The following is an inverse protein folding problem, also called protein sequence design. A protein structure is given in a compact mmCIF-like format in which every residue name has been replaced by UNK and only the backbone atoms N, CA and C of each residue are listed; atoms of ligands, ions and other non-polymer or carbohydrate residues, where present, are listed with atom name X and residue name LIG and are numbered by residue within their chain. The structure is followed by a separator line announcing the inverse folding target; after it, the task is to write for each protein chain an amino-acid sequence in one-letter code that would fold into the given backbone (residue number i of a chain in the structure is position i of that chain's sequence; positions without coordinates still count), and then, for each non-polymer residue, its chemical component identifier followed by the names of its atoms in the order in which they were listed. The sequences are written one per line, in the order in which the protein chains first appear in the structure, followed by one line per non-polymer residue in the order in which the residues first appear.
data_IF_970349390825
#
_entry.id   IF_970349390825
#
_cell.length_a   1.000
_cell.length_b   1.000
_cell.length_c   1.000
_cell.angle_alpha   90.00
_cell.angle_beta   90.00
_cell.angle_gamma   90.00
#
_symmetry.space_group_name_H-M   'P 1'
#
loop_
_entity.id
_entity.type
_entity.pdbx_description
1 polymer ?
#
# COMPACT_ATOMS: atom_id res chain seq x y z
N UNK A 1 -51.45 1.77 11.32
CA UNK A 1 -51.19 0.87 9.99
C UNK A 1 -49.71 0.38 10.68
N UNK A 2 -49.65 -1.24 10.89
CA UNK A 2 -48.29 -1.41 10.93
C UNK A 2 -47.81 -2.01 10.01
N UNK A 3 -46.20 -1.94 9.94
CA UNK A 3 -45.62 -2.20 8.63
C UNK A 3 -45.27 -3.86 9.11
N UNK A 4 -45.14 -4.24 7.63
CA UNK A 4 -44.92 -5.91 7.40
C UNK A 4 -43.36 -5.96 7.70
N UNK A 5 -43.00 -7.59 8.85
CA UNK A 5 -42.02 -7.41 9.03
C UNK A 5 -40.82 -8.39 8.08
N UNK A 6 -39.93 -8.50 7.84
CA UNK A 6 -38.68 -9.11 7.26
C UNK A 6 -39.41 -10.08 6.60
N UNK A 7 -38.70 -10.38 5.36
CA UNK A 7 -38.67 -11.27 4.07
C UNK A 7 -37.87 -12.50 4.42
N UNK A 8 -38.15 -13.30 5.46
CA UNK A 8 -36.25 -14.38 5.06
C UNK A 8 -35.71 -14.16 3.67
N UNK A 9 -34.44 -14.24 3.34
CA UNK A 9 -33.74 -14.55 2.30
C UNK A 9 -34.02 -16.00 2.22
N UNK A 10 -34.84 -16.82 1.73
CA UNK A 10 -34.98 -18.23 1.48
C UNK A 10 -33.39 -18.52 0.45
N UNK A 11 -32.05 -18.94 1.00
CA UNK A 11 -31.09 -19.10 0.09
C UNK A 11 -31.75 -20.47 -0.93
N UNK A 12 -31.65 -20.08 -2.06
CA UNK A 12 -31.71 -20.89 -3.42
C UNK A 12 -30.99 -22.13 -3.23
N UNK A 13 -31.76 -23.37 -4.05
CA UNK A 13 -30.44 -24.61 -4.31
C UNK A 13 -29.38 -24.00 -4.10
N UNK A 14 -28.67 -24.79 -3.35
CA UNK A 14 -27.27 -24.90 -3.13
C UNK A 14 -26.57 -25.42 -4.62
N UNK A 15 -25.95 -24.49 -5.20
CA UNK A 15 -25.25 -25.35 -6.62
C UNK A 15 -24.32 -25.98 -6.64
N UNK A 16 -23.53 -27.21 -7.35
CA UNK A 16 -21.80 -27.55 -7.27
C UNK A 16 -21.44 -26.41 -6.85
N UNK A 17 -21.46 -25.16 -7.37
CA UNK A 17 -20.63 -23.87 -7.25
C UNK A 17 -20.60 -23.53 -6.16
N UNK A 18 -21.32 -23.39 -5.62
CA UNK A 18 -21.41 -23.22 -3.69
C UNK A 18 -20.74 -23.66 -3.16
N UNK A 19 -20.73 -24.97 -3.40
CA UNK A 19 -20.01 -25.77 -2.74
C UNK A 19 -18.84 -26.44 -2.86
N UNK A 20 -18.32 -25.83 -3.98
CA UNK A 20 -17.01 -25.80 -4.29
C UNK A 20 -15.87 -24.41 -3.81
N UNK A 21 -16.85 -22.88 -4.20
CA UNK A 21 -16.32 -21.75 -3.25
C UNK A 21 -16.39 -22.12 -1.84
N UNK A 22 -17.03 -22.77 -1.15
CA UNK A 22 -17.38 -22.86 0.77
C UNK A 22 -15.82 -24.05 0.41
N UNK A 23 -15.50 -24.74 -0.25
CA UNK A 23 -14.38 -26.32 0.15
C UNK A 23 -12.93 -24.80 -0.18
N UNK A 24 -13.04 -24.42 -1.18
CA UNK A 24 -11.96 -23.40 -1.49
C UNK A 24 -11.41 -22.20 -0.54
N UNK A 25 -12.88 -21.87 0.41
CA UNK A 25 -12.42 -20.78 1.31
C UNK A 25 -11.96 -21.60 2.62
N UNK A 26 -12.43 -23.16 3.03
CA UNK A 26 -11.62 -23.32 3.81
C UNK A 26 -10.55 -24.14 3.53
N UNK A 27 -9.72 -24.27 2.04
CA UNK A 27 -8.75 -24.61 2.22
C UNK A 27 -7.28 -23.46 2.07
N UNK A 28 -8.13 -22.11 2.23
CA UNK A 28 -6.83 -21.04 2.04
C UNK A 28 -7.42 -19.95 2.95
N UNK A 29 -6.36 -19.65 4.40
CA UNK A 29 -6.89 -18.85 5.41
C UNK A 29 -6.69 -17.90 4.63
N UNK A 30 -7.39 -16.27 4.48
CA UNK A 30 -7.29 -15.00 4.20
C UNK A 30 -8.27 -14.54 4.22
N UNK A 31 -8.06 -13.27 3.72
CA UNK A 31 -9.30 -12.08 2.98
C UNK A 31 -9.26 -12.66 1.63
N UNK A 32 -10.53 -12.79 1.17
CA UNK A 32 -10.64 -13.07 -0.39
C UNK A 32 -12.48 -12.81 -0.86
N UNK A 33 -12.56 -12.09 -2.12
CA UNK A 33 -13.65 -12.21 -3.12
C UNK A 33 -14.33 -12.84 -3.77
N UNK A 34 -15.20 -14.00 -3.47
CA UNK A 34 -15.99 -14.59 -4.77
C UNK A 34 -16.74 -14.05 -5.81
N UNK A 35 -16.87 -13.93 -6.82
CA UNK A 35 -17.63 -12.86 -8.43
C UNK A 35 -18.61 -14.50 -8.89
N UNK A 36 -19.45 -14.94 -8.20
CA UNK A 36 -20.49 -15.80 -9.45
C UNK A 36 -21.23 -15.04 -10.09
N UNK A 37 -21.24 -15.85 -11.50
CA UNK A 37 -22.13 -15.27 -12.35
C UNK A 37 -22.60 -16.33 -12.85
N UNK A 38 -23.82 -16.28 -13.62
CA UNK A 38 -24.79 -17.41 -14.21
C UNK A 38 -24.88 -17.24 -15.91
N UNK A 39 -24.24 -17.55 -16.72
CA UNK A 39 -24.76 -17.34 -18.19
C UNK A 39 -25.91 -17.64 -18.82
N UNK A 40 -27.29 -17.17 -19.20
CA UNK A 40 -28.06 -17.52 -20.03
C UNK A 40 -27.78 -18.93 -20.80
N UNK A 41 -28.67 -19.93 -20.67
CA UNK A 41 -28.57 -20.91 -21.92
C UNK A 41 -28.43 -20.55 -23.08
N UNK A 42 -27.66 -20.85 -23.67
CA UNK A 42 -27.04 -20.29 -25.28
C UNK A 42 -28.58 -21.12 -25.93
N UNK A 43 -28.97 -22.42 -25.56
CA UNK A 43 -29.97 -23.47 -26.30
C UNK A 43 -30.88 -23.46 -25.34
N UNK A 44 -32.48 -24.13 -25.12
CA UNK A 44 -32.96 -24.74 -24.77
C UNK A 44 -32.75 -25.74 -23.91
N UNK A 45 -31.95 -26.86 -24.65
CA UNK A 45 -31.46 -27.96 -24.22
C UNK A 45 -29.95 -28.01 -23.57
N UNK A 46 -29.41 -26.91 -23.35
CA UNK A 46 -28.17 -26.28 -23.15
C UNK A 46 -28.36 -26.00 -21.66
N UNK A 47 -27.21 -26.47 -20.61
CA UNK A 47 -27.84 -26.67 -19.39
C UNK A 47 -26.68 -24.91 -19.11
N UNK A 48 -26.87 -24.12 -18.16
CA UNK A 48 -26.77 -22.62 -18.20
C UNK A 48 -25.34 -22.67 -17.72
N UNK A 49 -24.27 -21.93 -18.50
CA UNK A 49 -22.94 -21.90 -17.86
C UNK A 49 -22.58 -21.41 -16.59
N UNK A 50 -21.91 -21.66 -15.71
CA UNK A 50 -21.78 -20.85 -14.54
C UNK A 50 -19.93 -20.33 -14.73
N UNK A 51 -20.14 -19.50 -14.20
CA UNK A 51 -18.24 -18.91 -13.51
C UNK A 51 -18.45 -18.21 -12.38
N UNK A 52 -17.33 -18.59 -11.67
CA UNK A 52 -16.78 -18.04 -10.32
C UNK A 52 -15.26 -17.78 -10.66
N UNK A 53 -15.48 -16.37 -10.27
CA UNK A 53 -13.81 -15.58 -10.18
C UNK A 53 -13.47 -15.62 -8.68
N UNK A 54 -12.10 -16.13 -8.34
CA UNK A 54 -11.72 -16.15 -6.92
C UNK A 54 -10.67 -14.42 -6.99
N UNK A 55 -10.89 -13.98 -6.65
CA UNK A 55 -9.95 -12.77 -6.24
C UNK A 55 -9.54 -12.89 -4.69
N UNK A 56 -8.05 -13.18 -4.80
CA UNK A 56 -6.69 -13.09 -3.77
C UNK A 56 -5.94 -12.60 -3.72
N UNK A 57 -5.99 -10.93 -2.70
CA UNK A 57 -4.77 -10.19 -2.85
C UNK A 57 -4.44 -9.70 -3.78
N UNK A 58 -5.16 -9.04 -4.46
CA UNK A 58 -5.29 -8.51 -6.34
C UNK A 58 -4.82 -9.48 -7.02
N UNK A 59 -5.33 -10.76 -7.22
CA UNK A 59 -4.89 -11.80 -8.45
C UNK A 59 -6.36 -12.20 -8.10
N UNK A 60 -6.63 -11.98 -9.89
CA UNK A 60 -8.22 -13.09 -10.06
C UNK A 60 -7.96 -14.31 -11.05
N UNK A 61 -8.66 -15.91 -10.24
CA UNK A 61 -8.87 -16.97 -10.96
C UNK A 61 -10.13 -16.81 -11.43
N UNK A 62 -10.17 -16.95 -12.66
CA UNK A 62 -11.91 -17.71 -13.51
C UNK A 62 -11.97 -18.84 -14.01
N UNK A 63 -12.74 -19.38 -12.40
CA UNK A 63 -13.09 -20.64 -12.89
C UNK A 63 -14.42 -20.97 -13.23
N UNK A 64 -14.33 -21.64 -14.60
CA UNK A 64 -16.07 -21.71 -15.55
C UNK A 64 -16.16 -23.44 -15.44
N UNK A 65 -18.02 -23.20 -15.21
CA UNK A 65 -18.50 -24.42 -15.55
C UNK A 65 -19.56 -24.41 -16.13
N UNK A 66 -19.24 -25.89 -17.44
CA UNK A 66 -19.84 -25.75 -18.61
C UNK A 66 -21.11 -26.13 -18.48
N UNK A 67 -21.35 -26.71 -17.13
CA UNK A 67 -23.08 -27.67 -17.06
C UNK A 67 -22.85 -29.12 -17.57
N UNK A 68 -21.77 -29.31 -17.89
CA UNK A 68 -22.01 -30.80 -18.96
C UNK A 68 -22.24 -31.93 -17.83
N UNK A 69 -21.57 -32.44 -16.83
CA UNK A 69 -21.22 -33.05 -16.09
C UNK A 69 -21.44 -32.54 -14.12
N UNK A 70 -22.17 -33.21 -13.53
CA UNK A 70 -21.99 -32.46 -12.30
C UNK A 70 -20.54 -32.56 -11.35
N UNK A 71 -19.89 -31.75 -11.03
CA UNK A 71 -18.79 -31.60 -10.67
C UNK A 71 -17.74 -31.57 -11.16
N UNK A 72 -17.64 -31.35 -12.59
CA UNK A 72 -16.57 -31.50 -13.34
C UNK A 72 -16.47 -29.72 -13.77
N UNK A 73 -15.36 -29.10 -13.30
CA UNK A 73 -15.21 -27.99 -13.70
C UNK A 73 -13.73 -27.39 -14.45
N UNK A 74 -13.81 -26.58 -15.60
CA UNK A 74 -12.50 -26.27 -16.32
C UNK A 74 -12.23 -24.97 -15.61
N UNK A 75 -10.70 -24.43 -15.52
CA UNK A 75 -10.15 -23.44 -15.19
C UNK A 75 -10.25 -22.99 -17.25
N UNK A 76 -10.73 -21.79 -17.73
CA UNK A 76 -10.44 -21.18 -18.73
C UNK A 76 -9.96 -20.23 -18.69
N UNK A 77 -9.48 -19.17 -17.78
CA UNK A 77 -8.45 -18.00 -17.75
C UNK A 77 -7.86 -17.99 -16.75
N UNK A 78 -6.39 -17.94 -16.80
CA UNK A 78 -5.73 -17.14 -15.66
C UNK A 78 -5.26 -15.92 -15.93
N UNK A 79 -5.93 -14.69 -15.77
CA UNK A 79 -5.77 -13.64 -15.67
C UNK A 79 -4.53 -13.35 -14.39
N UNK A 80 -3.23 -13.30 -14.55
CA UNK A 80 -2.11 -12.44 -14.07
C UNK A 80 -2.54 -11.26 -14.57
N UNK A 81 -2.63 -10.32 -13.83
CA UNK A 81 -2.49 -8.84 -14.27
C UNK A 81 -1.17 -8.38 -14.68
N UNK A 82 -0.43 -9.28 -15.37
CA UNK A 82 0.80 -8.70 -16.42
C UNK A 82 -0.21 -9.12 -17.79
N UNK A 83 -0.09 -8.44 -18.70
CA UNK A 83 -0.49 -8.69 -20.20
C UNK A 83 0.32 -10.08 -20.78
N UNK A 84 -0.50 -11.36 -21.39
CA UNK A 84 0.15 -12.43 -20.97
C UNK A 84 -0.73 -13.42 -21.85
N UNK A 85 -0.54 -14.14 -23.02
CA UNK A 85 -1.75 -15.06 -23.67
C UNK A 85 -2.40 -16.04 -22.26
N UNK A 86 -3.31 -16.76 -23.15
CA UNK A 86 -3.74 -18.25 -21.73
C UNK A 86 -2.84 -19.14 -22.01
N UNK A 87 -2.51 -19.74 -21.59
CA UNK A 87 -2.04 -21.59 -21.04
C UNK A 87 -3.28 -22.27 -21.02
N UNK A 88 -2.66 -23.68 -21.33
CA UNK A 88 -3.58 -24.48 -22.52
C UNK A 88 -4.35 -25.57 -21.13
N UNK A 89 -5.17 -26.43 -21.73
CA UNK A 89 -6.02 -27.14 -20.61
C UNK A 89 -5.74 -27.92 -19.63
N UNK A 90 -5.60 -28.27 -18.80
CA UNK A 90 -5.20 -29.36 -17.94
C UNK A 90 -5.83 -30.67 -18.08
N UNK A 91 -5.78 -31.59 -17.59
CA UNK A 91 -6.10 -32.64 -17.50
C UNK A 91 -7.35 -33.05 -16.13
N UNK A 92 -8.25 -34.14 -16.19
CA UNK A 92 -9.50 -34.56 -15.42
C UNK A 92 -8.80 -35.35 -14.54
N UNK A 93 -8.56 -35.37 -13.12
CA UNK A 93 -8.81 -36.44 -12.48
C UNK A 93 -9.22 -36.63 -11.29
N UNK A 94 -9.62 -38.18 -10.92
CA UNK A 94 -11.23 -38.26 -9.77
C UNK A 94 -10.21 -38.60 -8.58
N UNK A 95 -11.56 -38.46 -7.67
CA UNK A 95 -11.77 -38.22 -6.31
C UNK A 95 -10.98 -39.25 -5.24
N UNK A 96 -10.81 -38.55 -3.96
CA UNK A 96 -10.76 -38.95 -2.57
C UNK A 96 -10.36 -37.58 -1.65
N UNK A 97 -10.79 -36.52 -1.08
CA UNK A 97 -10.01 -35.50 -1.27
C UNK A 97 -10.50 -34.33 -1.94
N UNK A 98 -10.18 -32.63 -1.72
CA UNK A 98 -10.44 -31.89 -2.56
C UNK A 98 -10.19 -32.57 -4.23
N UNK A 99 -11.52 -31.62 -5.27
CA UNK A 99 -11.26 -32.72 -6.55
C UNK A 99 -9.71 -31.78 -7.07
N UNK A 100 -9.95 -32.86 -8.28
CA UNK A 100 -8.37 -31.84 -9.37
C UNK A 100 -8.79 -30.78 -9.48
N UNK A 101 -9.53 -30.29 -9.73
CA UNK A 101 -10.14 -28.91 -9.94
C UNK A 101 -9.33 -27.87 -8.52
N UNK A 102 -9.94 -28.62 -7.70
CA UNK A 102 -9.38 -28.05 -6.38
C UNK A 102 -8.18 -27.88 -6.01
N UNK A 103 -7.68 -28.90 -6.48
CA UNK A 103 -5.90 -29.54 -6.23
C UNK A 103 -5.40 -28.78 -7.21
N UNK A 104 -5.46 -28.65 -8.67
CA UNK A 104 -5.18 -27.76 -9.51
C UNK A 104 -5.21 -25.60 -9.33
N UNK A 105 -6.24 -25.54 -8.74
CA UNK A 105 -6.06 -24.11 -8.13
C UNK A 105 -5.53 -23.65 -6.94
N UNK A 106 -5.31 -24.92 -5.86
CA UNK A 106 -4.55 -24.83 -4.64
C UNK A 106 -3.27 -24.62 -4.96
N UNK A 107 -3.02 -25.62 -5.71
CA UNK A 107 -1.14 -25.96 -6.07
C UNK A 107 -1.24 -24.72 -7.11
N UNK A 108 -1.60 -24.17 -8.00
CA UNK A 108 -1.61 -23.08 -8.73
C UNK A 108 -1.08 -21.65 -7.62
N UNK A 109 -2.23 -21.73 -6.93
CA UNK A 109 -2.29 -20.11 -5.62
C UNK A 109 -0.91 -20.70 -4.88
N UNK A 110 -0.32 -21.88 -4.97
CA UNK A 110 0.67 -22.24 -4.04
C UNK A 110 2.11 -21.95 -4.79
N UNK A 111 1.73 -22.63 -5.92
CA UNK A 111 3.22 -22.17 -6.78
C UNK A 111 3.71 -21.01 -7.22
N UNK A 112 2.66 -20.02 -7.00
CA UNK A 112 3.13 -18.62 -7.65
C UNK A 112 4.15 -17.97 -6.36
N UNK A 113 4.52 -17.21 -6.68
CA UNK A 113 5.76 -16.46 -5.92
C UNK A 113 4.86 -15.75 -4.91
N UNK A 114 5.28 -15.62 -3.63
CA UNK A 114 4.47 -14.86 -2.59
C UNK A 114 5.09 -13.20 -3.18
N UNK A 115 4.16 -12.41 -4.12
CA UNK A 115 4.23 -11.09 -4.09
C UNK A 115 4.27 -10.94 -2.32
N UNK A 116 5.57 -9.93 -2.24
CA UNK A 116 6.28 -9.27 -1.36
C UNK A 116 5.04 -8.27 -0.95
N UNK A 117 4.11 -8.07 0.60
CA UNK A 117 3.51 -7.30 0.41
C UNK A 117 4.32 -5.71 0.38
N UNK A 118 3.36 -4.67 -0.27
CA UNK A 118 3.59 -3.18 -0.26
C UNK A 118 4.66 -2.47 0.88
N UNK A 119 5.59 -2.24 0.41
CA UNK A 119 6.04 -1.19 1.97
C UNK A 119 5.87 -0.15 1.61
N UNK A 120 5.20 0.85 2.49
CA UNK A 120 4.81 2.30 2.28
C UNK A 120 6.11 2.94 3.21
N UNK A 121 6.88 3.79 2.91
CA UNK A 121 7.29 5.21 2.61
C UNK A 121 6.43 6.40 3.64
N UNK A 122 6.20 6.86 4.54
CA UNK A 122 5.77 8.22 4.82
C UNK A 122 6.95 9.02 5.39
N UNK A 123 7.10 10.10 4.51
CA UNK A 123 8.10 10.93 4.72
C UNK A 123 7.65 12.42 5.46
N UNK A 124 8.68 12.79 6.55
CA UNK A 124 8.28 14.17 6.60
C UNK A 124 9.32 15.19 6.41
N UNK A 125 9.31 16.76 5.94
CA UNK A 125 10.57 17.40 6.12
C UNK A 125 10.59 18.82 6.62
N UNK A 126 11.81 19.09 7.37
CA UNK A 126 12.13 20.29 8.10
C UNK A 126 12.99 21.18 6.89
N UNK A 127 12.80 22.33 6.69
CA UNK A 127 13.25 22.77 5.47
C UNK A 127 13.13 24.06 5.89
N UNK A 128 14.06 24.91 4.97
CA UNK A 128 14.52 26.90 5.59
C UNK A 128 13.63 27.45 4.33
N UNK A 129 12.64 26.67 3.31
CA UNK A 129 12.06 27.29 2.46
C UNK A 129 10.74 26.68 2.23
N UNK A 130 9.63 27.16 1.66
CA UNK A 130 8.74 26.78 0.98
C UNK A 130 8.60 26.15 -0.37
N UNK A 131 9.93 26.15 -1.02
CA UNK A 131 10.25 26.32 -2.77
C UNK A 131 11.06 24.97 -2.97
N UNK A 132 10.57 24.64 -4.10
CA UNK A 132 11.06 23.63 -4.04
C UNK A 132 12.57 22.53 -4.53
N UNK A 133 13.54 23.69 -4.35
CA UNK A 133 14.97 23.71 -4.30
C UNK A 133 15.03 24.16 -2.56
N UNK A 134 14.09 23.89 -1.62
CA UNK A 134 14.70 23.96 -0.23
C UNK A 134 15.62 23.32 0.47
N UNK A 135 16.59 24.15 1.21
CA UNK A 135 17.45 23.69 2.22
C UNK A 135 16.88 22.80 2.85
N UNK A 136 16.92 21.64 3.35
CA UNK A 136 16.86 20.40 4.29
C UNK A 136 17.76 20.24 5.03
N UNK A 137 17.20 20.01 6.31
CA UNK A 137 17.62 20.38 7.81
C UNK A 137 17.52 18.69 8.44
N UNK A 138 15.92 18.30 8.19
CA UNK A 138 15.24 16.91 8.56
C UNK A 138 14.91 16.37 7.84
N UNK A 139 15.32 14.54 7.91
CA UNK A 139 14.00 14.04 7.02
C UNK A 139 13.58 13.34 7.80
N UNK A 140 12.81 13.21 8.12
CA UNK A 140 11.62 11.61 8.99
C UNK A 140 11.03 11.12 8.58
N UNK A 141 11.19 9.81 8.51
CA UNK A 141 10.65 8.69 8.05
C UNK A 141 10.36 7.16 8.64
N UNK A 142 9.26 6.84 7.66
CA UNK A 142 8.63 5.45 8.87
C UNK A 142 7.78 4.55 7.85
N UNK A 143 8.85 3.30 7.90
CA UNK A 143 8.44 2.07 6.97
C UNK A 143 7.28 1.44 7.47
N UNK A 144 6.17 1.03 6.67
CA UNK A 144 5.06 0.31 7.20
C UNK A 144 4.59 -0.86 6.36
N UNK A 145 4.13 -2.11 6.70
CA UNK A 145 3.10 -2.84 5.68
C UNK A 145 1.89 -3.19 6.17
N UNK A 146 1.24 -3.84 5.28
CA UNK A 146 -0.09 -4.65 5.56
C UNK A 146 0.13 -5.90 5.39
N UNK A 147 0.40 -6.96 6.07
CA UNK A 147 0.40 -8.45 6.12
C UNK A 147 -0.38 -9.13 7.24
N UNK A 148 -0.85 -10.23 6.92
CA UNK A 148 -1.57 -11.02 7.83
C UNK A 148 -2.65 -10.26 8.38
N UNK A 149 -3.64 -9.67 7.83
CA UNK A 149 -4.49 -8.59 8.09
C UNK A 149 -3.81 -7.95 9.09
N UNK A 150 -3.00 -7.27 9.50
CA UNK A 150 -2.43 -6.42 10.39
C UNK A 150 -1.62 -5.78 9.78
N UNK A 151 -1.53 -3.93 10.52
CA UNK A 151 -0.42 -3.20 9.74
C UNK A 151 0.87 -3.04 10.73
N UNK A 152 1.68 -3.36 10.26
CA UNK A 152 3.36 -3.30 11.23
C UNK A 152 4.10 -1.96 10.45
N UNK A 153 5.22 -1.51 11.13
CA UNK A 153 5.80 -0.52 11.04
C UNK A 153 7.01 -1.53 11.24
N UNK A 154 7.93 -1.37 10.17
CA UNK A 154 8.94 -2.46 9.74
C UNK A 154 10.52 -1.35 10.16
N UNK A 155 10.56 -0.13 10.14
CA UNK A 155 11.38 0.58 10.72
C UNK A 155 10.84 2.25 10.20
N UNK A 156 12.07 3.00 11.41
CA UNK A 156 11.60 4.54 11.58
C UNK A 156 13.14 5.14 12.00
N UNK A 157 13.25 6.03 11.22
CA UNK A 157 14.48 6.69 11.44
C UNK A 157 14.30 8.19 11.08
N UNK A 158 15.06 8.87 11.54
CA UNK A 158 15.43 10.74 11.61
C UNK A 158 16.86 10.83 11.33
N UNK A 159 17.05 11.62 9.71
CA UNK A 159 18.42 11.68 9.41
C UNK A 159 18.48 13.17 9.62
N UNK A 160 19.33 13.54 10.59
CA UNK A 160 19.75 15.06 10.41
C UNK A 160 21.11 15.67 9.24
N UNK A 161 20.80 16.96 8.84
CA UNK A 161 21.60 17.50 7.65
C UNK A 161 21.79 18.56 8.21
N UNK A 162 22.94 18.85 8.15
CA UNK A 162 23.91 20.08 8.30
C UNK A 162 23.87 21.29 7.14
N UNK A 163 22.81 22.11 7.66
CA UNK A 163 21.89 23.14 7.05
C UNK A 163 23.15 23.83 5.69
N UNK A 164 24.08 23.94 6.56
CA UNK A 164 25.15 24.75 5.83
C UNK A 164 25.43 23.97 4.29
N UNK A 165 25.95 22.79 4.53
CA UNK A 165 26.30 21.82 3.21
C UNK A 165 24.77 22.29 1.96
N UNK A 166 23.57 22.02 2.69
CA UNK A 166 22.49 22.18 1.31
C UNK A 166 22.73 23.49 1.02
N UNK A 167 23.05 24.98 1.85
CA UNK A 167 23.16 26.26 1.06
C UNK A 167 24.21 26.30 0.25
N UNK A 168 25.19 25.09 0.36
CA UNK A 168 26.83 25.49 -0.33
C UNK A 168 26.54 24.53 -1.59
N UNK A 169 25.80 23.75 -1.22
CA UNK A 169 25.29 22.79 -2.41
C UNK A 169 24.10 23.87 -3.81
N UNK A 170 24.23 25.22 -3.18
CA UNK A 170 23.15 25.84 -4.23
C UNK A 170 21.62 25.64 -3.79
N UNK A 171 20.81 25.33 -2.45
CA UNK A 171 19.99 25.14 -1.51
C UNK A 171 19.51 26.42 -1.30
N UNK A 172 17.97 26.57 -1.23
CA UNK A 172 17.42 27.90 -1.36
C UNK A 172 17.14 27.89 0.38
N UNK A 173 17.35 29.26 0.97
CA UNK A 173 16.83 29.43 2.31
C UNK A 173 15.57 30.77 2.16
N UNK A 174 14.61 30.88 2.78
CA UNK A 174 13.79 31.74 2.74
C UNK A 174 13.83 32.80 4.17
N UNK A 175 13.94 34.11 4.36
CA UNK A 175 14.00 34.27 5.45
C UNK A 175 12.43 34.52 5.78
N UNK A 176 11.12 34.46 5.49
CA UNK A 176 9.89 34.41 6.21
C UNK A 176 9.69 32.68 6.78
N UNK A 177 10.43 31.58 6.22
CA UNK A 177 10.71 30.47 6.66
C UNK A 177 11.34 30.30 7.95
N UNK A 178 12.73 31.27 8.16
CA UNK A 178 12.94 31.64 9.37
C UNK A 178 12.73 32.01 10.03
N UNK A 179 12.07 33.23 10.12
CA UNK A 179 11.39 33.94 10.86
C UNK A 179 10.12 33.02 11.25
N UNK A 180 9.33 32.01 10.74
CA UNK A 180 8.27 31.36 11.23
C UNK A 180 8.93 30.26 12.08
N UNK A 181 9.92 29.59 12.02
CA UNK A 181 11.19 28.83 12.57
C UNK A 181 10.97 29.20 13.55
N UNK A 182 11.82 31.07 13.99
CA UNK A 182 11.95 31.55 15.64
C UNK A 182 10.84 31.39 16.14
N UNK A 183 9.47 31.26 15.84
CA UNK A 183 8.30 31.25 16.02
C UNK A 183 7.59 29.95 16.66
N UNK A 184 8.55 29.24 16.46
CA UNK A 184 8.13 27.94 17.05
C UNK A 184 8.25 27.17 18.45
N UNK A 185 7.48 26.77 18.91
CA UNK A 185 7.82 26.27 20.60
C UNK A 185 9.67 25.71 20.67
N UNK A 186 9.60 25.85 21.76
CA UNK A 186 11.47 25.76 22.25
C UNK A 186 11.80 24.45 21.87
N UNK A 187 10.73 23.68 22.31
CA UNK A 187 11.00 21.54 21.94
C UNK A 187 11.54 21.60 20.35
N UNK A 188 10.21 21.97 19.47
CA UNK A 188 10.57 22.08 18.19
C UNK A 188 11.98 22.62 17.72
N UNK A 189 11.90 23.75 18.55
CA UNK A 189 13.62 24.57 17.89
C UNK A 189 14.69 23.77 18.10
N UNK A 190 14.50 23.13 19.22
CA UNK A 190 15.78 22.59 19.86
C UNK A 190 16.58 21.09 18.80
N UNK A 191 15.26 20.82 18.40
CA UNK A 191 15.91 20.06 17.26
C UNK A 191 16.87 20.26 16.31
N UNK A 192 16.65 21.99 15.98
CA UNK A 192 17.09 21.96 14.92
C UNK A 192 18.75 22.69 15.03
N UNK A 193 19.43 22.20 16.39
CA UNK A 193 20.46 22.28 16.77
C UNK A 193 21.25 20.97 16.72
N UNK A 194 20.44 19.60 16.63
CA UNK A 194 20.78 18.49 16.04
C UNK A 194 21.40 18.59 14.37
N UNK A 195 20.97 19.54 13.61
CA UNK A 195 21.33 19.79 12.79
C UNK A 195 22.83 20.33 12.35
N UNK A 196 23.11 21.31 13.28
CA UNK A 196 24.64 21.96 13.91
C UNK A 196 25.31 20.71 14.18
N UNK A 197 25.43 19.87 15.20
CA UNK A 197 25.90 18.80 15.72
C UNK A 197 26.29 17.92 15.05
N UNK A 198 27.85 17.84 14.45
CA UNK A 198 28.94 17.35 13.77
C UNK A 198 28.89 15.62 14.14
N UNK A 199 28.25 14.92 15.46
CA UNK A 199 27.91 13.53 15.49
C UNK A 199 26.35 13.23 15.26
N UNK A 200 26.14 14.42 14.87
CA UNK A 200 24.42 14.16 15.05
C UNK A 200 24.09 14.59 13.27
N UNK A 201 24.45 15.41 13.00
CA UNK A 201 24.10 15.48 11.47
C UNK A 201 25.29 15.56 10.18
N UNK A 202 24.73 14.96 9.10
CA UNK A 202 25.91 14.97 8.19
C UNK A 202 25.80 15.81 7.13
N UNK A 203 26.79 15.53 6.04
CA UNK A 203 26.59 16.74 5.28
C UNK A 203 25.10 15.99 4.11
N UNK A 204 24.94 16.99 3.37
CA UNK A 204 23.16 16.66 2.48
C UNK A 204 23.68 15.71 1.51
N UNK A 205 24.98 15.45 0.98
CA UNK A 205 25.13 14.53 0.36
C UNK A 205 25.15 12.97 0.71
N UNK A 206 25.87 13.26 1.91
CA UNK A 206 26.00 11.99 2.99
C UNK A 206 24.55 11.22 3.68
N UNK A 207 23.89 12.04 4.43
CA UNK A 207 22.57 11.86 4.72
C UNK A 207 21.45 11.48 3.49
N UNK A 208 21.72 12.38 2.41
CA UNK A 208 20.49 11.41 1.24
C UNK A 208 21.15 10.06 0.63
N UNK A 209 22.26 9.61 0.54
CA UNK A 209 22.96 8.40 0.38
C UNK A 209 22.56 7.27 1.27
N UNK A 210 22.56 7.53 2.68
CA UNK A 210 22.43 7.23 4.11
C UNK A 210 20.63 6.73 3.77
N UNK A 211 20.10 7.75 4.07
CA UNK A 211 18.54 8.08 3.80
C UNK A 211 18.07 6.61 1.96
N UNK A 212 19.03 6.63 1.56
CA UNK A 212 18.32 5.91 -0.16
C UNK A 212 18.71 4.40 0.27
N UNK A 213 20.20 4.50 1.42
CA UNK A 213 20.53 3.27 1.71
C UNK A 213 19.64 2.26 2.24
N UNK A 214 19.20 3.02 3.60
CA UNK A 214 18.03 2.80 4.60
C UNK A 214 17.19 2.29 3.89
N UNK A 215 15.95 2.88 2.80
CA UNK A 215 15.25 2.61 1.83
C UNK A 215 15.15 1.21 1.21
N UNK A 216 16.79 1.20 0.64
CA UNK A 216 16.64 0.12 0.17
C UNK A 216 17.09 -1.25 1.05
N UNK A 217 17.66 -1.51 2.01
CA UNK A 217 17.49 -1.78 3.02
C UNK A 217 16.08 -2.90 3.95
N UNK A 218 15.32 -1.58 3.91
CA UNK A 218 14.15 -2.06 4.51
C UNK A 218 13.18 -2.05 3.60
N UNK A 219 13.37 -1.91 2.67
CA UNK A 219 12.10 -2.00 1.35
C UNK A 219 12.10 -3.14 0.54
N UNK A 220 13.60 -3.48 0.00
CA UNK A 220 14.17 -4.15 -0.95
C UNK A 220 13.33 -4.42 -2.17
N UNK A 221 13.01 -5.64 -2.48
CA UNK A 221 12.92 -5.75 -4.23
C UNK A 221 10.71 -5.68 -3.80
N UNK A 222 10.69 -4.94 -2.13
CA UNK A 222 9.07 -5.36 -2.04
C UNK A 222 8.25 -4.10 -3.45
N UNK A 223 7.00 -4.22 -3.62
CA UNK A 223 6.63 -2.83 -4.25
C UNK A 223 6.43 -1.93 -2.90
N UNK A 224 7.05 -0.19 -3.60
CA UNK A 224 6.86 0.14 -2.48
C UNK A 224 5.66 1.40 -3.09
N UNK A 225 6.17 2.15 -2.43
CA UNK A 225 4.71 3.97 -2.13
C UNK A 225 5.52 4.90 -1.23
N UNK A 226 5.86 6.09 -1.64
CA UNK A 226 6.20 6.85 -1.23
C UNK A 226 5.52 7.80 -0.61
N UNK A 227 4.97 8.47 0.55
CA UNK A 227 3.65 9.10 1.00
C UNK A 227 4.61 10.51 1.56
N UNK A 228 4.37 11.63 0.43
CA UNK A 228 4.55 12.52 1.40
C UNK A 228 3.09 13.88 1.65
N UNK A 229 3.19 14.98 2.26
CA UNK A 229 2.15 15.32 2.73
C UNK A 229 2.10 17.15 1.66
N UNK A 230 1.30 16.56 0.44
CA UNK A 230 1.24 17.92 -0.43
C UNK A 230 2.17 17.14 -1.68
N UNK A 231 1.52 17.15 -3.02
CA UNK A 231 2.20 16.62 -4.07
C UNK A 231 3.30 17.75 -4.50
N UNK A 232 3.42 18.85 -3.77
CA UNK A 232 4.88 19.82 -4.16
C UNK A 232 5.43 20.41 -3.00
N UNK A 233 5.35 19.51 -1.90
CA UNK A 233 6.13 19.87 -1.07
C UNK A 233 7.14 18.50 -0.83
N UNK A 234 7.54 17.71 0.05
CA UNK A 234 8.35 16.62 0.31
C UNK A 234 9.24 15.58 -0.30
N UNK A 235 8.47 14.99 -1.08
CA UNK A 235 8.72 14.15 -2.50
C UNK A 235 9.28 15.38 -3.13
N UNK A 236 8.91 16.40 -3.72
CA UNK A 236 9.33 17.36 -4.52
C UNK A 236 10.56 18.13 -4.12
N UNK A 237 11.02 18.39 -2.64
CA UNK A 237 11.65 18.97 -2.03
C UNK A 237 13.08 18.09 -2.07
N UNK A 238 12.94 17.14 -1.55
CA UNK A 238 13.95 15.67 -1.52
C UNK A 238 14.22 15.52 -3.13
N UNK A 239 13.54 15.48 -4.25
CA UNK A 239 13.62 15.11 -5.49
C UNK A 239 15.05 16.12 -5.64
N UNK A 240 14.66 17.26 -5.55
CA UNK A 240 15.47 18.17 -5.86
C UNK A 240 16.92 18.13 -5.16
N UNK A 241 16.38 18.45 -3.43
CA UNK A 241 17.90 17.42 -3.20
C UNK A 241 18.70 16.79 -3.51
N UNK A 242 18.32 15.91 -4.24
CA UNK A 242 19.15 14.52 -4.73
C UNK A 242 19.87 15.31 -5.77
N UNK A 243 18.95 15.55 -7.08
CA UNK A 243 19.06 16.17 -8.32
C UNK A 243 20.57 17.15 -8.25
N UNK A 244 20.31 18.51 -7.15
CA UNK A 244 21.66 19.12 -6.75
C UNK A 244 22.81 18.36 -6.16
N UNK A 245 23.02 17.49 -5.95
CA UNK A 245 23.64 16.55 -5.16
C UNK A 245 24.38 15.38 -6.47
N UNK A 246 23.62 15.40 -7.37
CA UNK A 246 23.90 14.60 -8.23
C UNK A 246 24.11 13.07 -8.09
N UNK A 247 22.50 12.47 -7.06
CA UNK A 247 22.27 11.47 -7.14
C UNK A 247 21.12 10.79 -7.50
N UNK A 248 21.05 9.59 -7.50
CA UNK A 248 19.79 8.80 -7.86
C UNK A 248 18.66 9.05 -6.62
N UNK A 249 17.51 9.75 -6.91
CA UNK A 249 16.06 8.94 -5.52
C UNK A 249 16.38 7.62 -5.92
N UNK A 250 15.53 7.13 -4.53
CA UNK A 250 15.07 5.69 -4.27
C UNK A 250 14.06 5.28 -4.50
N UNK A 251 13.40 5.77 -5.63
CA UNK A 251 11.76 5.17 -5.76
C UNK A 251 11.72 5.98 -7.41
N UNK A 252 10.40 5.68 -7.97
CA UNK A 252 10.36 5.77 -9.59
C UNK A 252 9.02 6.85 -9.29
N UNK A 253 8.93 7.50 -10.33
CA UNK A 253 7.70 8.31 -10.41
C UNK A 253 6.11 7.57 -10.29
N UNK A 254 6.01 6.40 -10.03
CA UNK A 254 4.84 5.19 -10.09
C UNK A 254 4.60 5.20 -8.63
N UNK A 255 5.54 5.25 -7.49
CA UNK A 255 5.81 5.29 -6.18
C UNK A 255 5.63 6.22 -5.71
N UNK A 256 5.57 7.36 -6.29
CA UNK A 256 4.64 8.50 -5.23
C UNK A 256 3.37 8.65 -4.45
N UNK A 257 2.92 9.43 -3.83
CA UNK A 257 1.34 9.06 -2.97
C UNK A 257 1.75 10.57 -2.25
N UNK A 258 0.27 10.97 -2.54
CA UNK A 258 0.02 12.36 -1.92
C UNK A 258 -0.79 12.10 -0.15
N UNK A 259 -0.29 11.81 0.68
CA UNK A 259 -1.03 12.10 1.99
C UNK A 259 -2.16 13.25 2.49
N UNK A 260 -1.78 14.17 2.00
CA UNK A 260 -2.84 15.28 1.84
C UNK A 260 -4.18 15.04 1.35
N UNK A 261 -3.98 14.47 0.30
CA UNK A 261 -5.19 14.46 -0.79
C UNK A 261 -5.88 13.20 -0.08
N UNK A 262 -5.48 12.55 0.89
CA UNK A 262 -6.48 10.92 1.19
C UNK A 262 -6.92 12.00 2.82
N UNK A 263 -6.34 12.75 3.57
CA UNK A 263 -6.06 13.11 4.81
C UNK A 263 -7.63 14.41 4.75
N UNK A 264 -7.75 15.03 3.67
CA UNK A 264 -8.71 16.09 3.09
C UNK A 264 -9.78 15.26 2.88
N UNK A 265 -10.03 14.05 2.69
CA UNK A 265 -10.84 13.41 2.58
C UNK A 265 -11.73 12.66 3.68
N UNK A 266 -11.13 12.59 4.80
CA UNK A 266 -11.62 12.05 5.80
C UNK A 266 -10.62 12.61 7.27
N UNK A 267 -11.24 14.48 6.98
CA UNK A 267 -10.34 14.95 8.08
C UNK A 267 -11.23 14.63 9.69
N UNK A 268 -12.14 13.97 9.54
CA UNK A 268 -12.67 13.27 11.19
C UNK A 268 -11.58 12.44 11.53
N UNK A 269 -11.24 11.26 10.80
CA UNK A 269 -10.30 11.39 11.37
C UNK A 269 -8.51 11.33 11.66
N UNK A 270 -8.21 12.37 10.94
CA UNK A 270 -7.39 13.10 11.44
C UNK A 270 -7.34 14.08 12.53
N UNK A 271 -8.70 14.48 12.84
CA UNK A 271 -9.35 15.29 14.30
C UNK A 271 -9.37 14.01 15.25
N UNK A 272 -9.88 13.08 15.24
CA UNK A 272 -9.74 11.72 16.08
C UNK A 272 -8.32 11.17 16.71
N UNK A 273 -7.66 11.43 15.51
CA UNK A 273 -5.90 10.82 16.21
C UNK A 273 -5.41 11.31 17.08
N UNK A 274 -4.95 11.19 17.97
CA UNK A 274 -4.40 12.58 19.16
C UNK A 274 -2.33 12.18 18.21
N UNK A 275 -2.22 13.17 18.37
CA UNK A 275 -0.67 13.95 17.81
C UNK A 275 0.06 13.42 19.23
N UNK A 276 1.52 12.67 19.11
CA UNK A 276 2.33 12.23 19.81
C UNK A 276 3.49 12.41 19.29
N UNK A 277 4.30 13.30 20.43
CA UNK A 277 5.52 13.41 20.13
C UNK A 277 5.74 15.49 19.89
N UNK A 278 6.41 15.82 19.44
CA UNK A 278 6.63 17.50 19.14
C UNK A 278 6.38 17.48 17.71
N UNK A 279 5.33 18.81 17.70
CA UNK A 279 5.13 19.42 16.41
C UNK A 279 6.01 20.03 15.40
N UNK A 280 6.17 19.81 14.16
CA UNK A 280 7.72 20.30 13.50
C UNK A 280 9.05 19.47 13.79
N UNK A 281 8.83 18.28 14.30
CA UNK A 281 9.54 17.28 14.46
C UNK A 281 9.70 16.05 13.55
N UNK A 282 10.29 15.72 12.96
CA UNK A 282 10.00 14.75 11.18
C UNK A 282 9.43 13.91 11.63
N UNK A 283 10.39 13.25 12.68
CA UNK A 283 9.83 11.89 12.54
C UNK A 283 8.72 11.62 13.62
N UNK A 284 8.42 12.74 14.78
CA UNK A 284 7.18 12.62 14.65
C UNK A 284 6.12 13.22 13.93
N UNK A 285 5.74 13.56 13.72
CA UNK A 285 5.05 13.98 12.47
C UNK A 285 4.80 13.05 11.14
N UNK A 286 5.99 12.26 10.68
CA UNK A 286 5.71 11.35 10.20
C UNK A 286 4.93 10.04 10.40
N UNK A 287 5.29 9.99 11.80
CA UNK A 287 4.51 8.87 12.66
C UNK A 287 2.78 9.06 13.08
N UNK A 288 2.83 10.55 13.04
CA UNK A 288 1.37 10.86 12.55
C UNK A 288 0.57 10.45 11.36
N UNK A 289 1.13 10.98 10.32
CA UNK A 289 0.44 11.17 9.40
C UNK A 289 0.25 9.13 8.92
N UNK A 290 1.39 8.54 8.85
CA UNK A 290 1.37 6.91 9.40
C UNK A 290 -0.20 7.19 9.78
N UNK A 291 -0.29 7.07 11.03
CA UNK A 291 -1.38 6.74 11.47
C UNK A 291 -2.77 7.41 11.28
N UNK A 292 -2.87 8.63 11.15
CA UNK A 292 -4.14 9.10 10.47
C UNK A 292 -3.97 8.06 8.69
N UNK A 293 -2.93 7.67 8.16
CA UNK A 293 -3.58 7.07 7.40
C UNK A 293 -3.80 5.60 7.03
N UNK A 294 -3.46 5.10 8.15
CA UNK A 294 -4.04 3.79 8.61
C UNK A 294 -5.14 3.92 8.90
N UNK A 295 -5.88 4.86 10.13
CA UNK A 295 -6.89 4.83 10.25
C UNK A 295 -8.19 5.68 8.88
N UNK A 296 -7.39 5.96 7.91
CA UNK A 296 -7.93 6.18 6.80
C UNK A 296 -8.47 5.35 6.18
N UNK A 297 -7.50 4.27 5.61
CA UNK A 297 -7.74 2.65 4.89
C UNK A 297 -8.54 2.02 5.73
N UNK A 298 -8.37 1.73 7.25
CA UNK A 298 -9.33 1.20 7.68
C UNK A 298 -10.80 1.38 7.89
N UNK A 299 -11.10 2.94 7.78
CA UNK A 299 -12.40 3.13 7.54
C UNK A 299 -12.85 2.96 6.48
N UNK A 300 -12.10 3.01 5.70
CA UNK A 300 -12.69 2.60 3.95
C UNK A 300 -12.44 1.37 3.87
N UNK A 301 -12.64 0.40 4.75
CA UNK A 301 -12.53 -1.40 4.40
C UNK A 301 -11.49 -2.11 3.62
N UNK A 302 -10.40 -1.04 3.69
CA UNK A 302 -9.67 -1.72 2.53
C UNK A 302 -8.48 -2.56 3.43
N UNK A 303 -8.02 -3.08 2.42
CA UNK A 303 -6.67 -3.97 3.43
C UNK A 303 -5.61 -3.72 2.32
N UNK A 304 -5.47 -2.96 1.24
CA UNK A 304 -4.31 -2.11 0.83
C UNK A 304 -4.56 -0.94 0.13
N UNK A 305 -3.18 0.61 0.25
CA UNK A 305 -3.73 1.00 0.02
C UNK A 305 -3.01 1.27 -1.27
N UNK A 306 -3.71 2.40 -2.15
CA UNK A 306 -3.68 2.37 -3.36
C UNK A 306 -2.00 2.29 -3.96
#
# INVERSE_FOLDING_TARGET
MTFPSESGESAGPRTPLHDLEARILRALPGTYSAITALSAPDAPDRPARAWTAFVLHNRRVNVTWDGKEPGIFQVRAMNLHSVGAPTPKSPAVPSEGLSATEQLVLTELRAQPAVLPRRHVMLDLETLSTYKNAVIWSIGAQIFTFTGGQWTVLAEREFFIDAQSGIDAGGHVRANTLVWWMAQPEEARAKFAYSQDPKQAQSERDALQEFGRWIDENVGEAPRAVWGNGAASDIAQLESAYERQHLTVPWTFQDQRCYRTLSNQAPQIAAVTPFVGVRHDAIDDARHQTKVLIGIVQALGRTELL
#
